data_IF_562596405638
#
_entry.id   IF_562596405638
#
_cell.length_a   1.000
_cell.length_b   1.000
_cell.length_c   1.000
_cell.angle_alpha   90.00
_cell.angle_beta   90.00
_cell.angle_gamma   90.00
#
_symmetry.space_group_name_H-M   'P 1'
#
loop_
_entity.id
_entity.type
_entity.pdbx_description
1 polymer ?
#
# COMPACT_ATOMS: atom_id res chain seq x y z
N UNK A 1 4.65 -20.39 -29.35
CA UNK A 1 3.63 -19.68 -28.33
C UNK A 1 2.27 -20.73 -27.62
N UNK A 2 2.31 -22.33 -28.14
CA UNK A 2 1.28 -23.05 -27.45
C UNK A 2 1.64 -23.67 -25.86
N UNK A 3 3.22 -23.61 -26.36
CA UNK A 3 3.80 -24.06 -24.96
C UNK A 3 3.60 -23.30 -23.57
N UNK A 4 3.94 -22.19 -23.77
CA UNK A 4 3.93 -20.96 -22.35
C UNK A 4 2.80 -21.38 -21.60
N UNK A 5 1.45 -21.34 -22.36
CA UNK A 5 0.00 -21.46 -21.17
C UNK A 5 -0.31 -22.80 -21.15
N UNK A 6 0.28 -24.01 -21.55
CA UNK A 6 0.53 -25.21 -21.01
C UNK A 6 0.98 -25.30 -19.57
N UNK A 7 2.76 -24.61 -19.52
CA UNK A 7 3.82 -24.55 -18.29
C UNK A 7 2.41 -23.91 -17.48
N UNK A 8 2.03 -23.02 -17.55
CA UNK A 8 1.26 -22.09 -16.46
C UNK A 8 0.18 -22.64 -16.03
N UNK A 9 -0.73 -23.00 -16.99
CA UNK A 9 -1.90 -24.12 -16.45
C UNK A 9 -0.77 -25.28 -15.69
N UNK A 10 -0.32 -26.05 -15.97
CA UNK A 10 0.21 -27.04 -15.16
C UNK A 10 0.63 -26.53 -13.62
N UNK A 11 1.43 -25.78 -13.77
CA UNK A 11 1.89 -25.18 -12.82
C UNK A 11 1.05 -24.29 -11.57
N UNK A 12 -0.12 -23.91 -12.15
CA UNK A 12 -1.59 -23.39 -10.99
C UNK A 12 -2.29 -24.76 -10.98
N UNK A 13 -1.96 -25.48 -11.51
CA UNK A 13 -2.85 -27.14 -11.05
C UNK A 13 -2.36 -27.86 -10.11
N UNK A 14 -0.99 -27.47 -9.87
CA UNK A 14 -0.73 -28.39 -8.69
C UNK A 14 -1.17 -27.68 -7.34
N UNK A 15 -1.73 -28.40 -6.76
CA UNK A 15 -2.45 -27.81 -4.86
C UNK A 15 -1.77 -26.82 -4.28
N UNK A 16 -0.46 -27.52 -4.29
CA UNK A 16 0.42 -26.46 -3.26
C UNK A 16 0.70 -24.88 -4.22
N UNK A 17 0.42 -24.74 -5.44
CA UNK A 17 0.42 -23.64 -6.12
C UNK A 17 -0.89 -22.50 -6.26
N UNK A 18 -1.95 -23.38 -6.07
CA UNK A 18 -3.30 -23.00 -5.55
C UNK A 18 -3.39 -22.07 -3.71
N UNK A 19 -2.68 -22.78 -2.99
CA UNK A 19 -2.47 -22.27 -1.82
C UNK A 19 -1.84 -21.77 -1.90
N UNK A 20 -0.13 -21.05 -2.43
CA UNK A 20 0.53 -19.83 -2.57
C UNK A 20 -0.06 -19.14 -2.92
N UNK A 21 -0.88 -19.02 -4.11
CA UNK A 21 -1.42 -17.78 -4.91
C UNK A 21 -2.50 -17.55 -4.11
N UNK A 22 -3.60 -18.31 -3.17
CA UNK A 22 -4.25 -17.80 -1.68
C UNK A 22 -3.96 -16.83 -0.89
N UNK A 23 -2.36 -17.14 -0.42
CA UNK A 23 -1.72 -16.75 0.54
C UNK A 23 -1.31 -15.30 -0.21
N UNK A 24 -0.81 -15.09 -1.35
CA UNK A 24 0.18 -14.15 -1.87
C UNK A 24 -1.27 -12.80 -1.92
N UNK A 25 -2.60 -13.41 -2.47
CA UNK A 25 -3.83 -12.90 -2.80
C UNK A 25 -4.27 -12.31 -1.07
N UNK A 26 -3.76 -12.84 -0.09
CA UNK A 26 -4.73 -12.14 0.90
C UNK A 26 -3.03 -11.33 1.53
N UNK A 27 -1.88 -11.83 1.62
CA UNK A 27 -1.07 -10.20 1.63
C UNK A 27 -1.47 -9.10 1.22
N UNK A 28 -1.49 -9.65 -0.23
CA UNK A 28 -1.86 -8.06 -1.23
C UNK A 28 -3.35 -7.40 -0.40
N UNK A 29 -3.66 -8.45 -0.10
CA UNK A 29 -5.35 -7.02 0.29
C UNK A 29 -4.96 -6.84 1.68
N UNK A 30 -3.86 -8.06 3.12
CA UNK A 30 -3.78 -6.95 3.93
C UNK A 30 -2.88 -5.48 3.18
N UNK A 31 -2.29 -5.36 2.90
CA UNK A 31 -1.16 -4.22 2.18
C UNK A 31 -1.90 -3.20 1.38
N UNK A 32 -3.34 -3.82 0.74
CA UNK A 32 -4.19 -3.01 0.53
C UNK A 32 -4.99 -2.03 1.65
N UNK A 33 -5.02 -2.96 2.52
CA UNK A 33 -5.83 -2.18 3.75
C UNK A 33 -5.01 -1.24 4.44
N UNK A 34 -4.08 -1.68 4.53
CA UNK A 34 -2.92 -1.06 5.37
C UNK A 34 -2.36 0.07 4.67
N UNK A 35 -2.62 0.48 3.57
CA UNK A 35 -2.23 2.17 2.79
C UNK A 35 -3.78 2.41 2.58
N UNK A 36 -4.57 1.89 2.61
CA UNK A 36 -5.83 2.53 2.95
C UNK A 36 -6.43 2.92 4.15
N UNK A 37 -5.73 2.31 5.57
CA UNK A 37 -5.74 2.77 6.76
C UNK A 37 -5.03 4.05 6.95
N UNK A 38 -4.07 3.88 6.72
CA UNK A 38 -2.88 5.20 6.64
C UNK A 38 -3.21 6.07 5.58
N UNK A 39 -3.88 5.79 4.34
CA UNK A 39 -4.46 7.28 2.95
C UNK A 39 -5.09 8.08 4.12
N UNK A 40 -6.18 7.39 4.89
CA UNK A 40 -7.12 7.87 5.43
C UNK A 40 -6.81 8.59 6.63
N UNK A 41 -6.09 7.98 7.71
CA UNK A 41 -5.22 8.58 9.18
C UNK A 41 -4.46 9.97 8.06
N UNK A 42 -3.32 9.98 7.16
CA UNK A 42 -3.06 11.18 6.45
C UNK A 42 -4.09 12.08 6.16
N UNK A 43 -5.27 11.78 5.90
CA UNK A 43 -6.04 12.94 5.69
C UNK A 43 -6.66 13.68 6.45
N UNK A 44 -6.69 12.57 7.70
CA UNK A 44 -7.60 12.97 8.96
C UNK A 44 -6.52 13.95 9.56
N UNK A 45 -4.81 13.94 9.56
CA UNK A 45 -3.72 14.57 10.53
C UNK A 45 -3.67 16.04 9.54
N UNK A 46 -3.89 15.84 8.18
CA UNK A 46 -3.29 16.81 7.57
C UNK A 46 -4.61 18.04 7.41
N UNK A 47 -5.56 17.65 7.48
CA UNK A 47 -6.93 18.45 8.00
C UNK A 47 -6.65 18.96 9.17
N UNK A 48 -6.46 18.55 10.15
CA UNK A 48 -6.03 19.17 11.60
C UNK A 48 -5.17 20.19 11.47
N UNK A 49 -3.81 20.01 10.57
CA UNK A 49 -2.59 21.14 10.58
C UNK A 49 -3.19 21.92 9.54
N UNK A 50 -4.76 22.23 9.03
CA UNK A 50 -5.02 22.50 8.13
C UNK A 50 -4.84 22.93 6.56
N UNK A 51 -4.27 21.42 6.50
CA UNK A 51 -4.24 21.24 4.87
C UNK A 51 -4.71 20.28 3.94
N UNK A 52 -5.81 20.63 3.43
CA UNK A 52 -6.35 19.69 2.61
C UNK A 52 -5.90 19.12 1.49
N UNK A 53 -5.95 17.99 1.11
CA UNK A 53 -4.74 16.91 0.03
C UNK A 53 -6.29 16.56 -0.39
N UNK A 54 -5.99 16.30 -2.15
CA UNK A 54 -6.78 15.18 -2.45
C UNK A 54 -6.38 13.78 -2.16
N UNK A 55 -7.63 12.71 -2.61
CA UNK A 55 -7.18 11.40 -2.14
C UNK A 55 -6.21 10.71 -2.80
N UNK A 56 -5.52 10.95 -4.00
CA UNK A 56 -4.33 10.78 -4.86
C UNK A 56 -3.07 11.06 -4.15
N UNK A 57 -3.31 12.45 -3.64
CA UNK A 57 -2.23 12.75 -2.94
C UNK A 57 -2.18 12.13 -1.19
N UNK A 58 -2.89 11.46 -0.68
CA UNK A 58 -2.75 10.58 0.48
C UNK A 58 -2.37 9.28 -0.16
N UNK A 59 -2.77 8.52 -1.01
CA UNK A 59 -2.54 7.12 -1.50
C UNK A 59 -0.69 7.59 -2.41
N UNK A 60 -0.31 8.68 -2.96
CA UNK A 60 0.95 9.09 -2.98
C UNK A 60 1.73 9.09 -2.09
N UNK A 61 1.68 9.70 -1.23
CA UNK A 61 2.18 10.07 0.06
C UNK A 61 2.31 8.79 1.30
N UNK A 62 1.68 7.98 0.78
CA UNK A 62 1.33 6.55 1.74
C UNK A 62 1.98 5.85 1.12
N UNK A 63 2.30 5.44 -0.32
CA UNK A 63 3.30 4.96 -1.18
C UNK A 63 5.03 5.57 -1.06
N UNK A 64 4.65 6.78 -1.43
CA UNK A 64 6.39 7.07 -1.11
C UNK A 64 6.99 7.07 0.17
N UNK A 65 5.99 6.95 1.20
CA UNK A 65 6.66 6.95 2.67
C UNK A 65 7.05 5.64 3.20
N UNK A 66 5.62 4.51 2.69
CA UNK A 66 5.62 2.99 3.44
C UNK A 66 6.88 2.59 1.97
N UNK A 67 6.97 2.64 1.01
CA UNK A 67 8.48 2.10 -0.16
C UNK A 67 9.56 2.66 0.51
N UNK A 68 9.98 3.75 1.62
CA UNK A 68 11.14 4.10 2.08
C UNK A 68 12.06 5.13 0.90
N UNK A 69 11.08 5.47 0.27
CA UNK A 69 10.96 6.51 -1.24
C UNK A 69 11.73 8.13 -0.59
N UNK A 70 10.69 8.44 0.43
CA UNK A 70 10.76 9.58 1.14
C UNK A 70 10.62 10.84 0.50
N UNK A 71 10.70 11.66 -0.47
CA UNK A 71 10.41 12.76 -1.32
C UNK A 71 10.72 13.68 -0.49
N UNK A 72 9.77 13.98 -0.06
CA UNK A 72 9.84 14.64 1.73
C UNK A 72 9.14 16.53 1.09
N UNK A 73 8.38 16.44 -0.33
CA UNK A 73 7.45 17.34 -0.63
C UNK A 73 6.30 17.14 0.17
N UNK A 74 5.64 16.39 1.07
CA UNK A 74 4.43 16.46 1.75
C UNK A 74 5.30 16.00 3.20
N UNK A 75 5.16 16.85 4.29
CA UNK A 75 5.74 16.50 5.28
C UNK A 75 4.62 16.95 6.45
N UNK A 76 4.71 16.43 7.68
CA UNK A 76 3.77 16.96 9.19
C UNK A 76 4.32 17.80 9.91
N UNK A 77 3.56 18.82 10.03
CA UNK A 77 4.74 19.93 11.09
C UNK A 77 4.00 19.81 12.42
N UNK A 78 3.31 19.11 12.61
CA UNK A 78 2.54 18.52 14.22
C UNK A 78 3.59 18.03 14.73
N UNK A 79 3.38 17.65 15.64
CA UNK A 79 4.33 16.21 17.01
C UNK A 79 3.16 15.24 16.78
N UNK A 80 1.93 15.08 16.13
CA UNK A 80 1.24 13.90 15.79
C UNK A 80 1.55 13.34 14.62
N UNK A 81 1.71 14.04 13.85
CA UNK A 81 2.13 13.90 12.09
C UNK A 81 3.36 13.30 12.27
N UNK A 82 3.94 13.53 13.10
CA UNK A 82 5.51 13.33 12.70
C UNK A 82 5.48 12.23 13.56
N UNK A 83 5.26 11.65 14.49
CA UNK A 83 4.89 10.66 15.23
C UNK A 83 3.97 9.70 14.69
N UNK A 84 3.05 9.83 14.01
CA UNK A 84 2.65 8.93 12.78
C UNK A 84 3.16 8.83 11.15
N UNK A 85 4.19 9.46 10.64
CA UNK A 85 5.20 9.69 9.93
C UNK A 85 6.30 8.49 10.27
N UNK A 86 6.51 8.07 11.47
CA UNK A 86 7.96 6.98 11.84
C UNK A 86 7.08 6.20 12.06
N UNK A 87 5.61 5.92 12.43
CA UNK A 87 5.32 4.21 12.53
C UNK A 87 4.66 3.79 11.26
#
# INVERSE_FOLDING_TARGET
MKFFSSQISYFISNKNTKVNIARLLKFLGILVLLITIYGVLFHIIMEREGQQHSWMTGFYWTLVTMSTLGFGDITFTSDLGRFFSMV
#
